data_IF_388443010855
#
_entry.id   IF_388443010855
#
_cell.length_a   1.000
_cell.length_b   1.000
_cell.length_c   1.000
_cell.angle_alpha   90.00
_cell.angle_beta   90.00
_cell.angle_gamma   90.00
#
_symmetry.space_group_name_H-M   'P 1'
#
loop_
_entity.id
_entity.type
_entity.pdbx_description
1 polymer ?
#
# COMPACT_ATOMS: atom_id res chain seq x y z
N UNK A 1 14.00 0.00 -4.17
CA UNK A 1 14.17 -0.15 -2.82
C UNK A 1 14.05 -1.30 -2.58
N UNK A 2 14.70 -2.40 -2.59
CA UNK A 2 14.52 -3.54 -1.53
C UNK A 2 14.15 -3.27 -0.15
N UNK A 3 13.14 -3.48 0.47
CA UNK A 3 13.05 -3.03 1.98
C UNK A 3 13.59 -4.41 2.69
N UNK A 4 14.16 -3.57 3.49
CA UNK A 4 15.53 -4.39 4.34
C UNK A 4 14.39 -4.58 5.77
N UNK A 5 15.10 -5.73 6.18
CA UNK A 5 14.75 -6.19 7.80
C UNK A 5 14.85 -5.57 8.88
N UNK A 6 16.03 -5.65 8.91
CA UNK A 6 16.52 -4.20 10.34
C UNK A 6 15.99 -3.47 10.40
N UNK A 7 15.68 -2.88 9.06
CA UNK A 7 15.04 -0.95 8.65
C UNK A 7 13.86 -1.37 9.36
N UNK A 8 12.47 -2.80 8.74
CA UNK A 8 11.45 -2.56 9.13
C UNK A 8 10.94 -2.88 10.79
N UNK A 9 11.74 -3.68 11.05
CA UNK A 9 11.70 -3.94 12.25
C UNK A 9 12.26 -2.68 13.54
N UNK A 10 13.43 -2.21 13.16
CA UNK A 10 13.26 -0.72 13.87
C UNK A 10 12.50 0.45 13.83
N UNK A 11 11.98 0.40 12.49
CA UNK A 11 10.85 1.16 13.00
C UNK A 11 9.44 0.64 13.44
N UNK A 12 8.89 -0.67 13.51
CA UNK A 12 7.62 -1.57 14.22
C UNK A 12 7.85 -1.25 15.03
N UNK A 13 6.39 -0.44 15.54
CA UNK A 13 5.44 -0.52 17.02
C UNK A 13 5.61 -1.85 17.39
N UNK A 14 6.12 -1.90 18.84
CA UNK A 14 6.56 -3.42 19.61
C UNK A 14 4.50 -3.30 20.48
N UNK A 15 4.08 -3.89 19.43
CA UNK A 15 2.98 -4.37 19.76
C UNK A 15 2.13 -5.40 18.22
N UNK A 16 1.54 -6.18 18.73
CA UNK A 16 1.10 -7.58 17.39
C UNK A 16 0.02 -6.54 16.43
N UNK A 17 0.65 -7.12 15.39
CA UNK A 17 -0.55 -6.21 14.31
C UNK A 17 -2.06 -6.55 14.36
N UNK A 18 -1.88 -8.19 14.58
CA UNK A 18 -3.50 -9.15 14.77
C UNK A 18 -3.65 -8.83 16.20
N UNK A 19 -4.71 -9.50 16.58
CA UNK A 19 -5.63 -9.78 17.54
C UNK A 19 -5.42 -11.46 17.88
N UNK A 20 -5.57 -11.76 16.96
CA UNK A 20 -5.50 -13.45 16.92
C UNK A 20 -4.95 -14.08 15.68
N UNK A 21 -4.46 -15.71 15.76
CA UNK A 21 -3.76 -15.91 14.40
C UNK A 21 -4.80 -15.85 13.27
N UNK A 22 -6.00 -16.00 13.45
CA UNK A 22 -7.04 -16.01 12.62
C UNK A 22 -7.33 -15.01 11.66
N UNK A 23 -6.94 -13.57 12.19
CA UNK A 23 -7.03 -12.42 11.72
C UNK A 23 -5.82 -12.28 10.50
N UNK A 24 -4.54 -12.71 11.25
CA UNK A 24 -3.06 -12.76 10.68
C UNK A 24 -3.75 -13.80 9.42
N UNK A 25 -4.22 -14.77 9.39
CA UNK A 25 -4.03 -15.90 8.36
C UNK A 25 -5.15 -14.73 7.03
N UNK A 26 -6.22 -14.92 7.54
CA UNK A 26 -7.11 -13.81 6.64
C UNK A 26 -6.78 -12.50 5.85
N UNK A 27 -5.78 -11.66 6.46
CA UNK A 27 -4.98 -11.04 5.89
C UNK A 27 -3.80 -11.52 5.03
N UNK A 28 -2.63 -12.50 5.43
CA UNK A 28 -1.81 -12.87 5.02
C UNK A 28 -2.38 -13.81 3.13
N UNK A 29 -3.45 -14.25 3.46
CA UNK A 29 -4.26 -14.86 2.34
C UNK A 29 -4.62 -13.82 1.66
N UNK A 30 -5.22 -12.82 2.06
CA UNK A 30 -5.07 -11.56 1.19
C UNK A 30 -4.20 -10.93 0.46
N UNK A 31 -2.95 -10.25 1.35
CA UNK A 31 -2.03 -9.86 0.70
C UNK A 31 -0.82 -10.47 0.47
N UNK A 32 -0.44 -11.84 1.60
CA UNK A 32 0.95 -12.35 1.21
C UNK A 32 1.04 -13.40 0.19
N UNK A 33 -0.17 -13.87 0.32
CA UNK A 33 -0.36 -15.44 -0.50
C UNK A 33 -0.56 -15.17 -1.97
N UNK A 34 -0.67 -13.54 -2.32
CA UNK A 34 -0.88 -12.89 -3.92
C UNK A 34 0.37 -11.93 -3.65
N UNK A 35 1.06 -11.38 -3.20
CA UNK A 35 2.47 -11.04 -3.17
C UNK A 35 3.53 -11.43 -4.19
N UNK A 36 4.16 -10.34 -5.08
CA UNK A 36 5.18 -10.75 -6.14
C UNK A 36 6.76 -10.92 -5.04
N UNK A 37 6.59 -10.01 -4.18
CA UNK A 37 7.59 -10.17 -2.65
C UNK A 37 7.52 -11.44 -2.01
N UNK A 38 6.69 -11.94 -2.20
CA UNK A 38 6.65 -12.82 -0.80
C UNK A 38 6.87 -14.37 -2.25
N UNK A 39 6.56 -14.53 -3.49
CA UNK A 39 6.67 -15.77 -3.96
C UNK A 39 7.77 -16.46 -4.33
N UNK A 40 9.20 -16.16 -4.19
CA UNK A 40 10.51 -16.32 -4.23
C UNK A 40 10.48 -17.43 -3.04
N UNK A 41 9.82 -17.21 -1.97
CA UNK A 41 9.57 -18.23 -1.06
C UNK A 41 8.86 -19.03 -0.49
N UNK A 42 7.15 -18.79 -1.72
CA UNK A 42 6.37 -19.76 -1.81
C UNK A 42 7.08 -20.78 -2.44
N UNK A 43 7.64 -20.20 -3.80
CA UNK A 43 7.53 -21.09 -4.80
C UNK A 43 8.90 -21.93 -4.99
N UNK A 44 9.16 -22.67 -3.30
CA UNK A 44 10.81 -23.49 -3.49
C UNK A 44 11.78 -22.92 -3.58
N UNK A 45 12.14 -21.82 -3.73
CA UNK A 45 13.16 -21.06 -3.27
C UNK A 45 13.63 -21.06 -2.19
N UNK A 46 15.25 -21.45 -2.28
CA UNK A 46 16.22 -21.09 -0.58
C UNK A 46 16.69 -19.81 -0.86
N UNK A 47 15.88 -18.62 0.02
CA UNK A 47 15.95 -17.04 0.22
C UNK A 47 14.79 -16.68 0.58
N UNK A 48 15.02 -15.33 1.01
CA UNK A 48 14.01 -14.52 2.21
C UNK A 48 12.79 -14.38 1.52
N UNK A 49 12.21 -14.34 2.56
CA UNK A 49 10.45 -14.30 2.73
C UNK A 49 10.53 -13.15 2.59
N UNK A 50 8.64 -12.63 2.30
CA UNK A 50 9.22 -11.18 2.70
C UNK A 50 9.08 -10.43 4.14
N UNK A 51 10.06 -9.21 4.27
CA UNK A 51 10.65 -8.83 5.81
C UNK A 51 9.02 -8.57 6.48
N UNK A 52 8.21 -7.38 5.77
CA UNK A 52 6.99 -7.37 6.42
C UNK A 52 6.62 -8.32 7.13
N UNK A 53 6.14 -9.21 6.42
CA UNK A 53 5.87 -10.64 7.34
C UNK A 53 6.49 -11.28 8.55
N UNK A 54 7.90 -11.42 7.84
CA UNK A 54 8.53 -11.56 9.21
C UNK A 54 8.20 -11.16 10.70
N UNK A 55 8.52 -9.64 10.37
CA UNK A 55 8.33 -8.82 11.45
C UNK A 55 6.70 -9.06 11.93
N UNK A 56 5.60 -9.08 11.31
CA UNK A 56 4.59 -9.05 12.07
C UNK A 56 4.31 -10.58 12.69
N UNK A 57 5.00 -11.78 12.23
CA UNK A 57 4.69 -13.01 12.55
C UNK A 57 5.76 -12.86 14.00
N UNK A 58 6.49 -11.92 14.16
CA UNK A 58 7.34 -11.89 15.69
C UNK A 58 6.70 -10.78 16.54
N UNK A 59 5.07 -10.90 16.27
CA UNK A 59 4.59 -9.79 17.24
C UNK A 59 4.28 -8.66 17.07
N UNK A 60 5.06 -8.44 16.07
CA UNK A 60 5.26 -6.48 15.92
C UNK A 60 4.18 -6.00 14.90
N UNK A 61 4.06 -4.94 14.69
CA UNK A 61 3.36 -4.12 13.63
C UNK A 61 4.19 -3.25 13.00
N UNK A 62 4.84 -3.47 11.82
CA UNK A 62 5.43 -2.77 10.40
C UNK A 62 4.93 -1.35 10.35
N UNK A 63 5.48 -0.50 10.01
CA UNK A 63 4.87 1.18 9.61
C UNK A 63 4.54 0.49 8.28
N UNK A 64 4.47 -0.16 7.24
CA UNK A 64 4.19 -0.37 5.97
C UNK A 64 2.55 -0.84 5.72
N UNK A 65 2.36 -1.17 7.04
CA UNK A 65 0.41 -1.68 7.60
C UNK A 65 -0.10 -0.55 7.76
N UNK A 66 -0.66 0.41 7.11
CA UNK A 66 -1.86 1.39 6.76
C UNK A 66 -3.32 0.97 7.53
N UNK A 67 -3.84 1.28 8.16
CA UNK A 67 -5.42 1.81 8.24
C UNK A 67 -6.24 1.15 7.30
N UNK A 68 -6.44 0.18 7.47
CA UNK A 68 -7.76 -0.51 6.16
C UNK A 68 -9.04 0.47 6.46
N UNK A 69 -9.92 0.48 5.43
CA UNK A 69 -11.26 0.76 5.74
C UNK A 69 -11.94 0.06 6.76
N UNK A 70 -12.79 1.36 7.28
CA UNK A 70 -13.88 0.68 8.62
C UNK A 70 -14.83 1.33 8.30
N UNK A 71 -15.70 0.29 8.77
CA UNK A 71 -17.62 0.91 8.61
C UNK A 71 -17.78 1.98 9.48
N UNK A 72 -18.51 2.74 9.63
CA UNK A 72 -19.51 3.95 10.42
C UNK A 72 -19.61 3.81 11.89
N UNK A 73 -19.29 2.29 12.11
CA UNK A 73 -19.10 1.71 13.73
C UNK A 73 -17.64 1.37 14.23
N UNK A 74 -16.70 1.89 13.04
CA UNK A 74 -15.24 1.42 13.39
C UNK A 74 -14.89 0.40 13.02
N UNK A 75 -16.10 -0.73 12.46
CA UNK A 75 -15.79 -2.37 12.42
C UNK A 75 -14.60 -2.52 11.28
N UNK A 76 -13.93 -3.63 11.16
CA UNK A 76 -13.04 -4.04 9.93
C UNK A 76 -13.52 -5.26 9.55
N UNK A 77 -13.14 -6.22 8.36
CA UNK A 77 -12.86 -6.94 7.66
C UNK A 77 -11.86 -7.38 8.12
N UNK A 78 -11.28 -8.84 8.23
CA UNK A 78 -9.98 -9.42 9.07
C UNK A 78 -8.70 -9.29 8.09
N UNK A 79 -9.68 -9.66 7.13
CA UNK A 79 -8.65 -9.28 5.91
C UNK A 79 -8.14 -8.11 5.28
N UNK A 80 -8.99 -6.84 5.97
CA UNK A 80 -9.14 -5.70 5.56
C UNK A 80 -8.49 -4.41 6.55
N UNK A 81 -8.36 -5.21 7.70
CA UNK A 81 -8.06 -4.59 8.72
C UNK A 81 -6.68 -3.49 8.88
N UNK A 82 -5.58 -4.12 7.59
CA UNK A 82 -4.76 -3.05 7.17
C UNK A 82 -4.33 -3.46 5.65
N UNK A 83 -3.51 -2.27 5.11
CA UNK A 83 -3.34 -1.71 4.01
C UNK A 83 -1.94 -2.08 3.54
N UNK A 84 -1.12 -3.19 2.99
CA UNK A 84 0.26 -2.85 2.49
C UNK A 84 0.62 -2.34 2.00
N UNK A 85 1.13 -1.01 1.85
CA UNK A 85 2.40 -0.61 1.15
C UNK A 85 3.27 -0.63 -0.11
N UNK A 86 3.49 -2.14 0.25
CA UNK A 86 4.49 -2.70 -0.21
C UNK A 86 4.40 -4.02 -1.22
N UNK A 87 2.49 -4.68 -1.04
CA UNK A 87 1.96 -4.95 -2.00
C UNK A 87 1.88 -5.16 -3.65
N UNK A 88 2.50 -6.26 -4.08
CA UNK A 88 2.63 -6.27 -5.97
C UNK A 88 1.99 -7.30 -5.91
N UNK A 89 1.19 -6.99 -6.76
CA UNK A 89 0.07 -7.97 -7.18
C UNK A 89 0.85 -8.72 -8.90
N UNK A 90 0.32 -10.19 -9.25
CA UNK A 90 0.60 -10.67 -10.37
C UNK A 90 0.06 -10.19 -11.36
N UNK A 91 0.39 -10.02 -12.41
CA UNK A 91 -0.26 -9.28 -13.25
C UNK A 91 -0.72 -7.56 -13.40
N UNK A 92 -0.30 -6.80 -11.95
CA UNK A 92 -0.86 -5.67 -12.29
C UNK A 92 0.50 -4.81 -12.02
N UNK A 93 0.88 -4.22 -13.63
CA UNK A 93 1.65 -2.57 -13.75
C UNK A 93 3.09 -2.93 -12.66
N UNK A 94 4.09 -3.36 -13.22
CA UNK A 94 4.80 -2.75 -14.46
C UNK A 94 6.20 -1.79 -13.38
N UNK A 95 7.04 -2.86 -13.50
CA UNK A 95 8.49 -1.98 -13.27
C UNK A 95 9.24 -1.82 -14.59
N UNK A 96 8.41 -1.73 -15.82
CA UNK A 96 8.41 -1.09 -16.74
C UNK A 96 8.04 0.68 -16.88
N UNK A 97 8.45 1.54 -17.59
CA UNK A 97 7.93 3.04 -17.30
C UNK A 97 6.64 2.28 -17.87
N UNK A 98 5.64 3.78 -17.42
CA UNK A 98 4.40 3.91 -18.07
C UNK A 98 4.67 4.04 -19.69
N UNK A 99 4.16 2.80 -20.21
CA UNK A 99 4.12 2.78 -21.83
C UNK A 99 3.19 3.55 -22.08
N UNK A 100 2.99 4.30 -22.74
CA UNK A 100 1.75 5.07 -23.80
C UNK A 100 0.97 4.06 -24.73
N UNK A 101 -0.12 3.61 -24.47
CA UNK A 101 -1.04 3.15 -24.45
C UNK A 101 -0.68 3.32 -26.44
N UNK A 102 -0.72 2.14 -27.20
CA UNK A 102 -0.93 2.62 -28.78
C UNK A 102 -1.96 3.16 -28.93
N UNK A 103 -1.73 4.14 -30.31
CA UNK A 103 -3.03 5.23 -31.01
C UNK A 103 -4.25 3.69 -31.26
N UNK A 104 -5.26 4.36 -30.91
CA UNK A 104 -6.11 3.75 -32.40
C UNK A 104 -6.32 3.68 -33.60
N UNK A 105 -6.34 2.67 -34.74
CA UNK A 105 -6.06 2.47 -35.69
C UNK A 105 -6.67 4.30 -36.53
N UNK A 106 -6.26 4.80 -37.49
CA UNK A 106 -6.78 6.00 -38.15
C UNK A 106 -7.37 7.19 -37.39
N UNK A 107 -6.30 6.93 -36.10
CA UNK A 107 -6.78 8.76 -35.68
C UNK A 107 -5.26 9.07 -35.81
N UNK A 108 -4.58 9.46 -36.44
CA UNK A 108 -3.44 10.31 -37.25
C UNK A 108 -3.28 11.65 -36.25
N UNK A 109 -3.48 12.09 -35.17
CA UNK A 109 -2.70 13.13 -34.27
C UNK A 109 -3.55 14.04 -34.45
N UNK A 110 -4.93 14.27 -35.08
CA UNK A 110 -5.97 14.86 -35.15
C UNK A 110 -5.96 16.14 -33.72
N UNK A 111 -5.46 15.80 -32.58
CA UNK A 111 -5.75 16.42 -31.54
C UNK A 111 -3.90 16.17 -30.47
N UNK A 112 -3.35 17.36 -30.25
CA UNK A 112 -2.36 16.63 -29.30
C UNK A 112 -2.53 15.71 -28.30
N UNK A 113 -1.71 15.47 -27.99
CA UNK A 113 -2.32 14.55 -26.60
C UNK A 113 -2.13 15.27 -25.09
N UNK A 114 -3.27 15.48 -24.71
CA UNK A 114 -3.46 16.50 -23.00
C UNK A 114 -2.54 15.92 -21.91
N UNK A 115 -1.58 16.55 -21.51
CA UNK A 115 -0.66 16.52 -20.91
C UNK A 115 -1.56 15.12 -19.30
N UNK A 116 -0.80 14.65 -19.07
CA UNK A 116 -1.15 13.39 -18.23
C UNK A 116 -1.40 14.09 -16.78
N UNK A 117 -2.49 14.51 -16.88
CA UNK A 117 -3.00 15.50 -15.02
C UNK A 117 -2.72 14.25 -13.81
N UNK A 118 -1.60 14.88 -13.32
CA UNK A 118 -1.81 14.21 -12.19
C UNK A 118 -2.34 14.79 -10.88
N UNK A 119 -4.03 13.72 -10.40
CA UNK A 119 -4.32 14.71 -9.77
C UNK A 119 -3.90 15.02 -8.15
N UNK A 120 -3.47 16.10 -8.07
CA UNK A 120 -3.04 16.16 -7.02
C UNK A 120 -3.91 16.62 -5.94
N UNK A 121 -3.71 16.12 -4.94
CA UNK A 121 -4.52 16.44 -3.55
C UNK A 121 -4.39 18.27 -3.43
N UNK A 122 -5.57 19.07 -4.37
CA UNK A 122 -5.57 20.31 -3.83
C UNK A 122 -5.81 20.58 -2.12
N UNK A 123 -4.77 21.21 -1.38
CA UNK A 123 -4.66 21.80 -0.07
C UNK A 123 -6.33 22.49 -0.08
N UNK A 124 -7.31 22.52 0.56
CA UNK A 124 -7.99 23.90 0.29
C UNK A 124 -7.18 25.35 1.29
N UNK A 125 -7.28 26.37 0.92
CA UNK A 125 -6.57 27.87 1.06
C UNK A 125 -7.00 27.86 2.29
N UNK A 126 -6.12 28.54 3.68
CA UNK A 126 -6.34 28.38 4.53
C UNK A 126 -7.29 29.80 4.64
N UNK A 127 -8.64 29.92 5.34
CA UNK A 127 -9.33 30.90 5.23
C UNK A 127 -8.32 31.83 6.47
N UNK A 128 -8.65 32.78 6.18
CA UNK A 128 -7.82 34.13 7.10
C UNK A 128 -8.95 34.44 7.99
N UNK A 129 -8.03 33.93 9.05
CA UNK A 129 -8.90 34.40 10.40
C UNK A 129 -8.85 35.93 10.32
N UNK A 130 -9.51 36.72 10.37
CA UNK A 130 -9.89 38.31 10.80
C UNK A 130 -10.38 38.26 12.25
N UNK A 131 -9.81 38.72 13.23
CA UNK A 131 -9.69 38.95 14.42
C UNK A 131 -9.76 40.30 14.73
N UNK A 132 -11.50 40.62 14.60
CA UNK A 132 -11.55 41.96 15.01
C UNK A 132 -12.38 41.80 16.73
N UNK A 133 -11.79 42.37 17.27
CA UNK A 133 -12.31 42.65 19.32
C UNK A 133 -12.01 44.33 19.36
N UNK A 134 -12.87 44.90 18.84
CA UNK A 134 -12.56 46.26 19.27
C UNK A 134 -13.21 46.15 20.85
N UNK A 135 -12.68 46.87 21.89
CA UNK A 135 -13.35 47.73 22.81
C UNK A 135 -11.93 48.64 23.53
#
# INVERSE_FOLDING_TARGET
MSVDYDDILARSIDEPAFSNGTEGDAWTAKWCCRCLRDAPFRNMGRGSGCPILLVTMMGRRPAELLDGPRDEQGRYSMADQYTCVEFRRPGGGGDGEPHPRPEPPGMDGLFPRPDRARRMYVQPDAVPTEVSVDA
#
